data_IF_793863810662
#
_entry.id   IF_793863810662
#
_cell.length_a   1.000
_cell.length_b   1.000
_cell.length_c   1.000
_cell.angle_alpha   90.00
_cell.angle_beta   90.00
_cell.angle_gamma   90.00
#
_symmetry.space_group_name_H-M   'P 1'
#
loop_
_entity.id
_entity.type
_entity.pdbx_description
1 polymer ?
#
# COMPACT_ATOMS: atom_id res chain seq x y z
N UNK A 1 7.03 4.11 18.03
CA UNK A 1 6.90 4.83 18.90
C UNK A 1 7.96 6.05 18.56
N UNK A 2 7.49 7.21 18.69
CA UNK A 2 8.14 8.34 18.38
C UNK A 2 8.10 9.23 19.06
N UNK A 3 9.40 9.19 20.10
CA UNK A 3 9.78 10.74 20.67
C UNK A 3 10.10 12.04 19.71
N UNK A 4 9.32 12.86 19.57
CA UNK A 4 9.49 13.99 19.05
C UNK A 4 10.47 15.36 19.62
N UNK A 5 10.96 15.35 20.87
CA UNK A 5 12.01 15.83 21.18
C UNK A 5 13.11 15.63 20.69
N UNK A 6 13.51 14.75 21.09
CA UNK A 6 14.41 14.02 20.81
C UNK A 6 14.86 13.18 19.40
N UNK A 7 13.88 13.45 18.31
CA UNK A 7 13.79 13.25 16.80
C UNK A 7 14.10 11.42 16.97
N UNK A 8 13.48 10.79 17.98
CA UNK A 8 14.00 9.26 17.81
C UNK A 8 12.89 8.17 17.58
N UNK A 9 12.69 7.81 16.31
CA UNK A 9 11.56 6.86 15.89
C UNK A 9 11.91 5.46 16.42
N UNK A 10 11.11 4.21 16.97
CA UNK A 10 11.37 2.83 16.87
C UNK A 10 9.86 2.02 16.29
N UNK A 11 10.41 1.24 15.52
CA UNK A 11 9.44 0.37 15.55
C UNK A 11 9.09 -0.98 16.33
N UNK A 12 7.99 -1.00 16.82
CA UNK A 12 7.47 -2.01 17.59
C UNK A 12 6.60 -3.09 17.48
N UNK A 13 6.35 -4.25 18.36
CA UNK A 13 5.44 -5.61 17.83
C UNK A 13 5.78 -5.85 16.79
N UNK A 14 6.52 -6.94 17.36
CA UNK A 14 7.18 -8.04 16.29
C UNK A 14 6.00 -9.53 16.72
N UNK A 15 4.76 -9.09 17.21
CA UNK A 15 4.54 -10.55 17.11
C UNK A 15 4.00 -11.38 16.24
N UNK A 16 3.81 -10.32 14.99
CA UNK A 16 3.33 -10.77 13.33
C UNK A 16 4.61 -10.80 12.46
N UNK A 17 5.68 -10.44 13.15
CA UNK A 17 6.96 -10.43 12.15
C UNK A 17 7.43 -12.44 12.22
N UNK A 18 7.40 -12.40 10.25
CA UNK A 18 8.17 -13.67 10.40
C UNK A 18 9.66 -13.84 9.47
N UNK A 19 9.89 -15.19 10.03
CA UNK A 19 11.45 -15.39 8.76
C UNK A 19 11.20 -15.65 7.44
N UNK A 20 10.95 -14.71 6.39
CA UNK A 20 11.37 -14.84 4.66
C UNK A 20 12.07 -16.15 4.32
N UNK A 21 11.95 -17.18 3.71
CA UNK A 21 11.85 -18.00 2.92
C UNK A 21 11.74 -18.37 1.34
N UNK A 22 12.63 -17.98 0.65
CA UNK A 22 12.11 -18.20 -0.72
C UNK A 22 11.01 -19.04 -1.27
N UNK A 23 9.49 -19.07 -2.27
CA UNK A 23 9.09 -20.14 -2.60
C UNK A 23 7.89 -20.59 -0.97
N UNK A 24 8.13 -20.09 0.20
CA UNK A 24 7.17 -20.23 1.07
C UNK A 24 5.63 -19.57 1.00
N UNK A 25 4.65 -20.27 1.14
CA UNK A 25 3.13 -19.64 1.62
C UNK A 25 2.99 -19.28 2.94
N UNK A 26 2.73 -18.21 3.18
CA UNK A 26 2.48 -17.00 4.45
C UNK A 26 0.94 -17.17 4.76
N UNK A 27 0.80 -16.91 5.97
CA UNK A 27 -0.96 -16.52 6.22
C UNK A 27 -1.22 -14.67 5.88
N UNK A 28 -1.97 -14.95 4.83
CA UNK A 28 -2.21 -13.12 4.78
C UNK A 28 -3.57 -12.90 5.68
N UNK A 29 -3.55 -13.12 6.83
CA UNK A 29 -4.72 -12.96 8.12
C UNK A 29 -3.82 -12.43 9.14
N UNK A 30 -2.60 -11.52 8.35
CA UNK A 30 -1.80 -10.85 9.29
C UNK A 30 -2.44 -9.27 9.05
N UNK A 31 -1.45 -8.40 9.82
CA UNK A 31 -2.11 -6.68 9.42
C UNK A 31 -3.09 -6.27 9.63
N UNK A 32 -3.37 -4.92 10.02
CA UNK A 32 -4.53 -3.96 10.33
C UNK A 32 -4.87 -3.76 9.04
N UNK A 33 -6.54 -4.03 8.61
CA UNK A 33 -7.08 -3.94 7.22
C UNK A 33 -6.06 -2.80 6.63
N UNK A 34 -6.63 -1.79 7.46
CA UNK A 34 -6.50 -0.44 6.52
C UNK A 34 -4.79 -0.42 5.80
N UNK A 35 -3.70 -1.44 6.34
CA UNK A 35 -2.67 -1.53 5.86
C UNK A 35 -2.32 -2.46 5.04
N UNK A 36 -3.28 -3.95 5.23
CA UNK A 36 -3.39 -4.79 4.25
C UNK A 36 -2.99 -4.30 2.54
N UNK A 37 -1.51 -4.97 2.16
CA UNK A 37 -1.58 -5.56 0.88
C UNK A 37 -2.38 -5.80 -0.10
N UNK A 38 -2.72 -5.45 -1.32
CA UNK A 38 -3.52 -6.01 -2.08
C UNK A 38 -3.25 -7.94 -1.99
N UNK A 39 -1.89 -8.13 -2.27
CA UNK A 39 -1.91 -10.06 -2.16
C UNK A 39 -2.35 -10.31 -0.83
N UNK A 40 -2.22 -9.94 0.29
CA UNK A 40 -3.63 -10.09 1.39
C UNK A 40 -5.07 -10.29 1.11
N UNK A 41 -5.42 -9.43 0.12
CA UNK A 41 -6.63 -9.18 0.07
C UNK A 41 -7.00 -9.97 -1.39
N UNK A 42 -6.30 -10.45 -1.70
CA UNK A 42 -6.22 -11.23 -3.18
C UNK A 42 -6.39 -12.78 -2.78
N UNK A 43 -6.02 -13.25 -1.53
CA UNK A 43 -5.01 -14.50 -1.08
C UNK A 43 -4.27 -14.85 -1.43
N UNK A 44 -3.17 -14.14 -2.42
CA UNK A 44 -1.66 -14.21 -2.80
C UNK A 44 -0.69 -15.09 -1.06
N UNK A 45 -0.54 -16.03 -1.54
CA UNK A 45 0.55 -16.45 -0.36
C UNK A 45 1.84 -16.21 -0.39
N UNK A 46 2.55 -16.45 -1.27
CA UNK A 46 3.89 -16.13 -2.14
C UNK A 46 4.57 -14.84 -1.77
N UNK A 47 4.06 -13.78 -0.80
CA UNK A 47 4.59 -12.40 -0.49
C UNK A 47 5.84 -12.63 0.06
N UNK A 48 6.48 -11.27 0.12
CA UNK A 48 7.54 -11.05 0.83
C UNK A 48 7.71 -9.55 1.36
N UNK A 49 8.91 -9.46 1.69
CA UNK A 49 8.86 -7.96 2.56
C UNK A 49 8.59 -6.57 1.81
N UNK A 50 7.96 -6.68 0.60
CA UNK A 50 7.23 -5.95 -0.33
C UNK A 50 5.96 -5.41 0.37
N UNK A 51 5.82 -6.18 0.97
CA UNK A 51 4.40 -6.02 1.75
C UNK A 51 4.15 -4.84 3.30
N UNK A 52 5.50 -4.83 3.68
CA UNK A 52 6.39 -4.00 4.81
C UNK A 52 5.90 -2.58 3.67
N UNK A 53 6.20 -2.69 2.54
CA UNK A 53 6.85 -1.50 1.59
C UNK A 53 5.20 -0.91 1.02
N UNK A 54 4.22 -1.26 1.00
CA UNK A 54 3.05 -1.21 0.92
C UNK A 54 2.24 -0.24 2.75
N UNK A 55 2.65 -1.14 3.16
CA UNK A 55 1.93 -0.69 4.43
C UNK A 55 2.36 1.07 5.42
N UNK A 56 4.02 1.01 4.58
CA UNK A 56 4.36 2.71 4.31
C UNK A 56 3.93 3.36 3.41
N UNK A 57 3.81 3.22 2.61
CA UNK A 57 3.52 4.05 1.57
C UNK A 57 1.78 4.68 2.01
N UNK A 58 1.05 3.25 2.64
CA UNK A 58 -0.38 3.87 2.99
C UNK A 58 -0.41 5.19 4.05
N UNK A 59 0.26 4.47 4.85
CA UNK A 59 1.26 5.65 5.92
C UNK A 59 1.44 7.22 5.68
N UNK A 60 2.44 7.23 4.21
CA UNK A 60 2.87 8.47 4.06
C UNK A 60 1.69 8.97 3.41
N UNK A 61 0.44 8.15 2.10
CA UNK A 61 -0.68 8.53 1.55
C UNK A 61 -1.25 9.32 3.33
N UNK A 62 -1.56 8.79 3.92
CA UNK A 62 -2.37 9.47 5.54
C UNK A 62 -1.96 10.56 5.65
N UNK A 63 -0.05 10.54 6.34
CA UNK A 63 0.09 11.75 6.50
C UNK A 63 0.36 12.73 5.59
N UNK A 64 0.44 12.72 4.33
CA UNK A 64 0.63 13.92 3.16
C UNK A 64 -0.82 14.36 2.71
N UNK A 65 -1.80 13.76 2.61
CA UNK A 65 -3.02 13.80 2.38
C UNK A 65 -4.09 14.01 3.36
N UNK A 66 -3.74 14.12 4.99
CA UNK A 66 -4.06 14.09 5.58
C UNK A 66 -5.57 13.68 5.99
N UNK A 67 -5.58 12.67 5.33
CA UNK A 67 -6.26 11.07 5.47
C UNK A 67 -6.52 10.54 6.39
N UNK A 68 -7.05 9.75 7.30
CA UNK A 68 -6.26 8.61 8.34
C UNK A 68 -7.51 7.69 8.26
N UNK A 69 -7.66 6.63 8.00
CA UNK A 69 -7.00 5.88 6.79
C UNK A 69 -7.06 6.37 5.54
N UNK A 70 -5.95 6.20 4.62
CA UNK A 70 -6.42 6.77 3.14
C UNK A 70 -7.01 5.80 2.59
N UNK A 71 -6.92 3.88 2.42
CA UNK A 71 -8.42 3.49 2.03
C UNK A 71 -8.99 3.30 3.17
N UNK A 72 -10.00 3.17 3.45
CA UNK A 72 -11.15 3.42 4.22
C UNK A 72 -12.12 2.27 3.77
N UNK A 73 -11.43 0.81 3.83
CA UNK A 73 -12.40 -0.22 3.97
C UNK A 73 -13.81 -0.60 5.00
N UNK A 74 -14.66 -1.17 4.69
CA UNK A 74 -15.07 -1.29 6.05
C UNK A 74 -15.46 -2.92 6.32
N UNK A 75 -14.64 -3.55 5.35
CA UNK A 75 -14.12 -4.78 5.17
C UNK A 75 -13.05 -5.57 4.48
N UNK A 76 -12.12 -6.51 4.10
CA UNK A 76 -11.61 -6.74 3.67
C UNK A 76 -11.63 -6.63 1.58
N UNK A 77 -13.16 -6.97 1.89
CA UNK A 77 -13.24 -6.82 0.70
C UNK A 77 -13.53 -5.69 -0.20
N UNK A 78 -13.91 -4.79 0.79
CA UNK A 78 -14.25 -3.55 0.60
C UNK A 78 -12.98 -2.47 0.36
N UNK A 79 -11.79 -3.19 1.05
CA UNK A 79 -10.72 -2.45 1.51
C UNK A 79 -10.23 -2.57 0.16
N UNK A 80 -10.16 -3.46 -0.32
CA UNK A 80 -9.82 -3.95 -2.41
C UNK A 80 -10.68 -3.15 -3.12
N UNK A 81 -11.59 -2.70 -2.95
CA UNK A 81 -12.78 -1.89 -3.91
C UNK A 81 -11.87 -0.34 -3.74
N UNK A 82 -11.71 -0.12 -2.48
CA UNK A 82 -11.44 1.23 -1.89
C UNK A 82 -9.81 1.56 -2.70
N UNK A 83 -9.24 0.53 -2.47
CA UNK A 83 -7.55 0.68 -3.09
C UNK A 83 -8.09 0.76 -4.67
N UNK A 84 -8.76 -0.32 -5.30
CA UNK A 84 -9.18 -0.29 -7.28
C UNK A 84 -9.69 1.10 -7.56
N UNK A 85 -10.16 1.99 -6.62
CA UNK A 85 -11.32 2.93 -6.57
C UNK A 85 -10.02 4.40 -6.78
N UNK A 86 -8.70 4.19 -6.58
CA UNK A 86 -7.43 4.80 -6.81
C UNK A 86 -6.75 4.65 -7.86
N UNK A 87 -6.44 3.30 -7.70
CA UNK A 87 -5.34 2.44 -8.65
C UNK A 87 -5.75 2.21 -9.60
N UNK A 88 -7.00 2.09 -9.88
CA UNK A 88 -7.56 1.71 -11.07
C UNK A 88 -7.71 0.22 -11.16
N UNK A 89 -8.68 -0.17 -11.91
CA UNK A 89 -9.01 -2.05 -11.87
C UNK A 89 -7.91 -2.62 -13.38
N UNK A 90 -7.85 -1.98 -14.21
CA UNK A 90 -6.57 -2.46 -15.44
C UNK A 90 -5.51 -2.85 -14.39
N UNK A 91 -4.90 -2.19 -13.09
CA UNK A 91 -3.47 -3.02 -13.47
C UNK A 91 -3.71 -3.78 -11.95
N UNK A 92 -5.23 -4.06 -11.55
CA UNK A 92 -5.39 -4.85 -10.69
C UNK A 92 -5.68 -6.05 -11.14
N UNK A 93 -6.14 -5.99 -12.42
CA UNK A 93 -6.27 -7.07 -13.37
C UNK A 93 -5.36 -7.63 -13.87
N UNK A 94 -4.49 -6.88 -14.70
CA UNK A 94 -2.90 -7.15 -15.24
C UNK A 94 -2.47 -7.87 -13.94
N UNK A 95 -2.45 -7.90 -12.50
CA UNK A 95 -1.41 -8.26 -11.30
C UNK A 95 -2.25 -9.23 -10.95
N UNK A 96 -3.41 -9.75 -11.15
CA UNK A 96 -4.16 -11.10 -11.10
C UNK A 96 -3.75 -12.27 -11.61
N UNK A 97 -3.51 -11.73 -13.32
CA UNK A 97 -3.43 -12.71 -14.06
C UNK A 97 -1.60 -12.49 -14.56
N UNK A 98 -0.57 -12.14 -14.04
CA UNK A 98 0.73 -11.73 -14.15
C UNK A 98 0.82 -13.77 -13.09
N UNK A 99 0.20 -13.40 -11.68
CA UNK A 99 0.40 -14.12 -10.51
C UNK A 99 -0.71 -15.20 -10.83
N UNK A 100 -1.45 -15.44 -11.99
CA UNK A 100 -2.74 -16.60 -11.80
C UNK A 100 -3.18 -16.72 -10.68
N UNK A 101 -3.79 -15.91 -10.09
CA UNK A 101 -4.77 -15.48 -8.96
C UNK A 101 -5.74 -15.44 -9.59
N UNK A 102 -7.17 -16.51 -8.49
CA UNK A 102 -7.99 -16.84 -8.69
C UNK A 102 -9.07 -16.25 -7.43
N UNK A 103 -9.33 -14.75 -7.89
CA UNK A 103 -10.18 -13.73 -7.46
C UNK A 103 -11.51 -14.36 -7.00
N UNK A 104 -11.80 -14.19 -5.49
CA UNK A 104 -13.00 -14.66 -4.48
C UNK A 104 -14.30 -14.34 -5.67
N UNK A 105 -15.36 -15.32 -5.91
CA UNK A 105 -16.24 -14.56 -7.10
C UNK A 105 -17.29 -13.58 -6.56
N UNK A 106 -16.89 -13.39 -4.70
CA UNK A 106 -17.87 -11.59 -3.90
C UNK A 106 -17.29 -11.17 -5.04
N UNK A 107 -15.69 -10.74 -5.54
CA UNK A 107 -15.57 -9.53 -6.41
C UNK A 107 -16.29 -9.47 -7.38
N UNK A 108 -16.99 -10.29 -8.26
CA UNK A 108 -18.19 -9.85 -9.07
C UNK A 108 -18.90 -8.82 -9.20
N UNK A 109 -19.37 -9.19 -7.41
CA UNK A 109 -20.71 -8.19 -7.63
C UNK A 109 -20.06 -6.73 -7.25
N UNK A 110 -19.03 -6.32 -6.43
CA UNK A 110 -18.11 -5.30 -5.53
C UNK A 110 -17.29 -4.35 -6.51
N UNK A 111 -16.59 -5.56 -7.45
CA UNK A 111 -15.32 -4.82 -8.21
C UNK A 111 -15.93 -3.79 -9.17
N UNK A 112 -16.06 -2.68 -9.34
CA UNK A 112 -16.29 -2.12 -10.74
C UNK A 112 -15.31 -1.69 -11.59
N UNK A 113 -15.38 -1.17 -12.90
CA UNK A 113 -14.69 -0.66 -13.40
C UNK A 113 -14.14 0.75 -12.93
N UNK A 114 -12.52 1.12 -12.78
CA UNK A 114 -12.46 2.20 -12.45
C UNK A 114 -10.78 2.27 -13.07
N UNK A 115 -11.11 4.10 -13.73
CA UNK A 115 -9.35 4.24 -14.16
C UNK A 115 -9.17 4.85 -13.11
N UNK A 116 -7.76 4.67 -13.10
CA UNK A 116 -6.49 5.05 -11.88
C UNK A 116 -6.60 6.53 -11.86
N UNK A 117 -6.55 6.91 -10.64
CA UNK A 117 -6.92 8.58 -10.54
C UNK A 117 -5.38 9.30 -10.13
N UNK A 118 -5.43 10.45 -10.85
CA UNK A 118 -3.86 11.28 -10.44
C UNK A 118 -4.20 11.36 -8.94
N UNK A 119 -2.93 11.00 -8.29
CA UNK A 119 -2.67 11.63 -7.03
C UNK A 119 -2.74 13.09 -6.30
N UNK A 120 -2.70 13.93 -7.59
CA UNK A 120 -3.21 15.65 -7.23
C UNK A 120 -4.46 16.24 -7.25
N UNK A 121 -5.56 14.89 -7.41
CA UNK A 121 -7.14 14.59 -7.17
C UNK A 121 -7.53 14.86 -5.32
N UNK A 122 -6.45 14.40 -5.07
CA UNK A 122 -6.27 14.09 -3.46
C UNK A 122 -6.19 15.20 -2.53
N UNK A 123 -5.54 16.44 -3.45
CA UNK A 123 -4.70 17.58 -2.95
C UNK A 123 -6.02 18.78 -2.24
N UNK A 124 -5.92 19.20 -1.26
CA UNK A 124 -6.73 20.43 -1.11
C UNK A 124 -5.88 21.45 -0.52
N UNK A 125 -6.15 22.55 0.12
CA UNK A 125 -5.75 23.70 0.62
C UNK A 125 -5.20 23.23 2.26
N UNK A 126 -5.60 22.53 3.06
CA UNK A 126 -5.01 22.06 4.00
C UNK A 126 -3.70 20.88 4.42
N UNK A 127 -4.08 20.46 2.99
CA UNK A 127 -2.69 19.66 2.62
C UNK A 127 -1.62 19.98 1.73
N UNK A 128 -1.90 21.20 0.81
CA UNK A 128 -0.90 21.37 -0.21
C UNK A 128 0.23 21.84 0.09
N UNK A 129 0.70 22.09 1.64
CA UNK A 129 1.59 22.21 1.99
C UNK A 129 3.14 21.23 2.19
N UNK A 130 2.02 19.95 2.44
CA UNK A 130 2.72 18.94 2.53
C UNK A 130 3.28 18.36 1.21
N UNK A 131 2.75 18.32 0.16
CA UNK A 131 3.01 17.94 -1.47
C UNK A 131 3.99 18.87 -2.30
N UNK A 132 4.88 17.43 -2.66
CA UNK A 132 5.66 18.11 -3.68
C UNK A 132 5.58 16.66 -4.92
N UNK A 133 6.66 17.64 -5.65
CA UNK A 133 6.38 16.56 -7.25
C UNK A 133 7.38 15.23 -6.25
N UNK A 134 8.30 15.21 -5.75
CA UNK A 134 9.03 14.11 -4.99
C UNK A 134 8.09 13.11 -4.57
N UNK A 135 7.15 14.12 -3.60
CA UNK A 135 6.25 13.14 -2.15
C UNK A 135 5.54 12.35 -3.29
N UNK A 136 4.93 13.15 -4.04
CA UNK A 136 4.27 12.17 -5.16
C UNK A 136 4.37 10.82 -5.89
N UNK A 137 5.66 11.11 -6.38
CA UNK A 137 6.50 10.47 -7.20
C UNK A 137 6.65 9.28 -6.11
N UNK A 138 7.18 9.50 -5.11
CA UNK A 138 8.00 8.65 -3.69
C UNK A 138 6.67 7.64 -3.84
N UNK A 139 5.60 8.32 -3.69
CA UNK A 139 4.36 7.84 -3.13
C UNK A 139 3.59 6.60 -4.08
N UNK A 140 3.99 6.91 -5.83
CA UNK A 140 3.22 6.23 -6.56
C UNK A 140 4.13 4.60 -6.59
N UNK A 141 6.05 4.59 -6.26
CA UNK A 141 7.09 3.46 -6.12
C UNK A 141 6.32 2.64 -4.91
N UNK A 142 5.99 3.19 -4.03
CA UNK A 142 5.68 2.50 -3.07
C UNK A 142 3.76 1.67 -2.97
N UNK A 143 2.77 2.59 -3.69
CA UNK A 143 1.68 2.61 -3.73
C UNK A 143 1.47 1.19 -5.61
N UNK A 144 1.89 0.22 -5.46
CA UNK A 144 1.89 -0.65 -6.56
C UNK A 144 1.36 -2.22 -6.40
N UNK A 145 0.04 -2.38 -6.80
CA UNK A 145 -0.28 -4.07 -6.91
C UNK A 145 0.44 -4.70 -6.92
N UNK A 146 1.78 -4.74 -7.90
CA UNK A 146 2.47 -6.04 -7.67
C UNK A 146 3.67 -5.60 -7.26
N UNK A 147 3.65 -6.56 -6.12
CA UNK A 147 4.44 -6.38 -4.92
C UNK A 147 5.64 -5.91 -5.91
N UNK A 148 6.04 -6.56 -6.45
CA UNK A 148 7.84 -7.16 -6.94
C UNK A 148 8.13 -5.44 -8.09
N UNK A 149 7.05 -4.49 -8.15
CA UNK A 149 7.25 -3.37 -8.86
C UNK A 149 7.52 -1.97 -7.44
N UNK A 150 7.45 -2.46 -6.37
CA UNK A 150 7.54 -1.39 -5.40
C UNK A 150 9.26 -0.93 -5.07
N UNK A 151 9.12 0.01 -4.45
CA UNK A 151 10.27 0.26 -3.83
C UNK A 151 10.57 -0.46 -2.91
N UNK A 152 11.89 -1.26 -3.22
CA UNK A 152 13.23 -1.91 -1.52
C UNK A 152 12.75 -0.70 -0.97
N UNK A 153 13.34 -0.99 0.49
CA UNK A 153 13.89 0.18 1.73
C UNK A 153 15.02 0.78 1.08
N UNK A 154 15.68 0.21 0.61
CA UNK A 154 17.04 1.17 -0.33
C UNK A 154 17.19 1.77 -1.06
N UNK A 155 16.03 1.37 -2.37
CA UNK A 155 15.76 2.38 -3.22
C UNK A 155 14.91 3.25 -2.70
N UNK A 156 14.17 3.41 -1.34
CA UNK A 156 13.06 4.30 -0.91
C UNK A 156 13.78 5.16 -0.23
N UNK A 157 14.95 4.93 0.16
CA UNK A 157 15.63 5.68 1.23
C UNK A 157 16.76 6.93 0.24
N UNK A 158 17.11 6.18 -1.16
CA UNK A 158 18.27 6.79 -2.01
C UNK A 158 16.84 7.82 -2.60
N UNK A 159 15.83 7.71 -2.36
CA UNK A 159 14.98 8.61 -3.59
C UNK A 159 15.02 10.08 -3.43
N UNK A 160 15.07 11.13 -4.27
CA UNK A 160 14.98 12.13 -4.04
C UNK A 160 14.11 13.31 -3.10
N UNK A 161 12.76 12.21 -2.84
CA UNK A 161 11.80 12.49 -1.44
C UNK A 161 13.05 12.96 -0.37
N UNK A 162 14.13 12.02 0.00
CA UNK A 162 15.37 12.10 0.96
C UNK A 162 15.91 13.47 1.06
N UNK A 163 16.63 13.84 0.06
CA UNK A 163 17.60 14.64 0.08
C UNK A 163 17.19 15.83 0.61
N UNK A 164 18.39 16.16 1.86
CA UNK A 164 18.63 17.44 2.36
C UNK A 164 18.21 18.73 1.82
#
# INVERSE_FOLDING_TARGET
>A
MIDHENKKLRLIDWGLAEFYHPGTEYNVRVASRYWKGPELLVDFQEYDYSLDMWSLGCVVASMIFRKEPFFHGHDNYDQLVKIAKVLGTDDLFAFVDKYNIELDSHFDEILGRYPRKPWTRFVNAENERFISPEAIDFLDHLLRYDHQERFTPLEAMDHPYFEP
#
